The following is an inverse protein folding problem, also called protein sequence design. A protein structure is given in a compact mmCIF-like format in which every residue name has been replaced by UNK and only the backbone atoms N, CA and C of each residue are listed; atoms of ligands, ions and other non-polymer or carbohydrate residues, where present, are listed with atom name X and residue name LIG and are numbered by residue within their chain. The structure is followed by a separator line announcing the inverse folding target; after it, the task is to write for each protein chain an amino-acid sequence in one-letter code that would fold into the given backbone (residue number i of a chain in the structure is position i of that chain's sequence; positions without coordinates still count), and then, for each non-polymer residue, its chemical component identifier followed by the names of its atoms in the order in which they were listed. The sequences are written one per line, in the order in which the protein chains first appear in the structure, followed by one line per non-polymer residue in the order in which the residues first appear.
data_IF_707198189169
#
_entry.id   IF_707198189169
#
_cell.length_a   1.000
_cell.length_b   1.000
_cell.length_c   1.000
_cell.angle_alpha   90.00
_cell.angle_beta   90.00
_cell.angle_gamma   90.00
#
_symmetry.space_group_name_H-M   'P 1'
#
loop_
_entity.id
_entity.type
_entity.pdbx_description
1 polymer ?
#
# COMPACT_ATOMS: atom_id res chain seq x y z
N UNK A 1 -26.18 -0.53 0.06
CA UNK A 1 -25.54 -1.91 1.03
C UNK A 1 -25.60 -1.14 2.10
N UNK A 2 -25.36 0.01 2.77
CA UNK A 2 -25.73 0.74 3.68
C UNK A 2 -26.81 1.05 3.83
N UNK A 3 -28.26 0.92 2.82
CA UNK A 3 -29.36 1.48 3.06
C UNK A 3 -30.28 0.16 3.85
N UNK A 4 -29.52 -1.02 3.94
CA UNK A 4 -30.04 -2.48 4.01
C UNK A 4 -29.26 -2.94 5.00
N UNK A 5 -28.18 -2.13 5.89
CA UNK A 5 -27.33 -2.73 7.10
C UNK A 5 -26.57 -2.01 7.58
N UNK A 6 -26.30 -1.76 9.15
CA UNK A 6 -25.49 -1.37 9.87
C UNK A 6 -24.07 -1.94 9.69
N UNK A 7 -23.20 -1.13 8.80
CA UNK A 7 -21.79 -1.53 8.53
C UNK A 7 -20.78 -0.98 9.28
N UNK A 8 -20.37 -1.45 11.04
CA UNK A 8 -19.30 -1.51 11.61
C UNK A 8 -17.86 -1.99 11.37
N UNK A 9 -17.80 -2.38 10.46
CA UNK A 9 -16.31 -2.96 10.10
C UNK A 9 -15.28 -2.51 8.90
N UNK A 10 -15.69 -0.78 8.52
CA UNK A 10 -14.91 -0.06 7.72
C UNK A 10 -13.64 -0.17 7.23
N UNK A 11 -12.61 -0.66 8.74
CA UNK A 11 -11.22 -0.66 8.77
C UNK A 11 -10.86 -2.19 8.23
N UNK A 12 -11.86 -2.93 8.10
CA UNK A 12 -11.27 -4.41 7.55
C UNK A 12 -11.03 -4.30 5.54
N UNK A 13 -12.75 -4.12 5.41
CA UNK A 13 -13.30 -3.09 3.90
C UNK A 13 -14.18 -2.09 3.88
N UNK A 14 -13.94 -1.10 3.06
CA UNK A 14 -14.80 -0.20 2.86
C UNK A 14 -15.85 -0.68 1.64
N UNK A 15 -17.27 -0.66 2.11
CA UNK A 15 -17.91 -0.20 0.82
C UNK A 15 -17.77 0.00 -0.24
N UNK A 16 -18.27 -0.56 -1.78
CA UNK A 16 -17.75 -0.14 -2.87
C UNK A 16 -18.72 1.17 -3.34
N UNK A 17 -18.22 2.00 -3.86
CA UNK A 17 -18.84 3.48 -3.69
C UNK A 17 -19.45 3.42 -5.18
N UNK A 18 -20.53 3.98 -5.42
CA UNK A 18 -20.83 4.02 -7.04
C UNK A 18 -19.66 4.36 -8.08
N UNK A 19 -18.74 5.55 -7.56
CA UNK A 19 -17.78 6.38 -8.30
C UNK A 19 -17.03 5.20 -9.11
N UNK A 20 -16.39 4.57 -7.49
CA UNK A 20 -15.69 3.48 -8.03
C UNK A 20 -16.19 2.11 -8.90
N UNK A 21 -17.56 1.90 -9.09
CA UNK A 21 -17.88 0.82 -9.65
C UNK A 21 -18.25 1.13 -11.14
N UNK A 22 -18.33 2.65 -11.57
CA UNK A 22 -18.43 3.19 -12.41
C UNK A 22 -16.97 3.61 -13.10
N UNK A 23 -16.53 3.41 -12.63
CA UNK A 23 -14.84 3.37 -12.95
C UNK A 23 -14.10 1.77 -13.14
N UNK A 24 -14.92 1.12 -12.71
CA UNK A 24 -14.16 -0.15 -12.84
C UNK A 24 -15.14 -1.03 -14.42
N UNK A 25 -16.68 -0.56 -14.55
CA UNK A 25 -17.71 -0.64 -15.58
C UNK A 25 -16.39 0.19 -16.36
N UNK A 26 -16.10 1.37 -16.66
CA UNK A 26 -15.73 2.14 -17.93
C UNK A 26 -14.34 1.56 -18.28
N UNK A 27 -13.53 1.22 -17.07
CA UNK A 27 -12.29 0.42 -17.66
C UNK A 27 -12.61 -0.82 -18.42
N UNK A 28 -13.66 -1.73 -18.34
CA UNK A 28 -14.12 -2.81 -18.57
C UNK A 28 -14.61 -2.66 -20.12
N UNK A 29 -15.86 -1.31 -20.50
CA UNK A 29 -16.19 -0.77 -21.96
C UNK A 29 -14.95 -0.55 -22.74
N UNK A 30 -13.78 0.40 -22.18
CA UNK A 30 -12.72 0.55 -22.83
C UNK A 30 -11.78 -0.84 -23.57
N UNK A 31 -11.76 -1.63 -22.92
CA UNK A 31 -11.33 -2.78 -23.48
C UNK A 31 -12.05 -3.85 -24.68
N UNK A 32 -13.39 -3.34 -23.96
CA UNK A 32 -14.49 -4.27 -24.98
C UNK A 32 -14.66 -3.76 -26.18
N UNK A 33 -14.20 -2.39 -26.33
CA UNK A 33 -15.42 -1.80 -27.51
C UNK A 33 -13.49 -0.64 -28.27
N UNK A 34 -12.67 -0.67 -27.35
CA UNK A 34 -11.61 0.28 -28.20
C UNK A 34 -10.79 -1.24 -29.31
N UNK A 35 -10.63 -2.10 -29.14
CA UNK A 35 -10.11 -3.28 -29.52
C UNK A 35 -8.28 -3.39 -29.52
N UNK A 36 -7.84 -2.21 -30.15
CA UNK A 36 -6.47 -1.94 -30.22
C UNK A 36 -5.90 -1.73 -28.54
N UNK A 37 -4.84 -2.39 -27.94
CA UNK A 37 -4.53 -1.95 -26.43
C UNK A 37 -4.12 -0.79 -26.55
N UNK A 38 -3.23 -0.17 -27.38
CA UNK A 38 -2.99 1.26 -27.28
C UNK A 38 -3.45 2.41 -27.33
N UNK A 39 -4.89 2.14 -27.90
CA UNK A 39 -5.73 3.10 -27.48
C UNK A 39 -6.43 2.81 -25.63
N UNK A 40 -6.50 1.99 -25.62
CA UNK A 40 -6.74 1.58 -24.13
C UNK A 40 -5.52 2.30 -23.12
N UNK A 41 -4.19 1.56 -23.69
CA UNK A 41 -3.36 2.05 -22.63
C UNK A 41 -3.22 4.01 -22.39
N UNK A 42 -3.11 4.82 -23.58
CA UNK A 42 -2.67 5.83 -24.07
C UNK A 42 -3.79 7.24 -23.79
N UNK A 43 -5.09 6.32 -24.25
CA UNK A 43 -6.51 7.63 -23.92
C UNK A 43 -6.89 7.22 -22.45
N UNK A 44 -7.32 6.12 -21.85
CA UNK A 44 -8.30 6.03 -20.62
C UNK A 44 -6.63 5.35 -19.43
N UNK A 45 -5.99 4.16 -19.66
CA UNK A 45 -5.22 4.14 -18.27
C UNK A 45 -4.17 5.03 -17.56
N UNK A 46 -3.28 5.19 -18.41
CA UNK A 46 -2.08 6.11 -18.27
C UNK A 46 -2.82 7.64 -17.71
N UNK A 47 -3.85 8.35 -18.25
CA UNK A 47 -4.57 9.19 -17.79
C UNK A 47 -5.07 8.98 -16.57
N UNK A 48 -5.66 7.92 -16.11
CA UNK A 48 -6.77 7.69 -14.91
C UNK A 48 -5.83 7.33 -13.92
N UNK A 49 -4.50 7.21 -14.27
CA UNK A 49 -3.11 6.29 -13.16
C UNK A 49 -2.58 7.72 -12.82
N UNK A 50 -2.48 8.80 -14.06
CA UNK A 50 -1.98 10.00 -13.55
C UNK A 50 -2.74 11.21 -12.68
N UNK A 51 -4.16 10.82 -13.16
CA UNK A 51 -4.62 11.70 -11.98
C UNK A 51 -5.01 10.87 -10.90
N UNK A 52 -5.09 9.61 -9.98
CA UNK A 52 -4.80 8.94 -9.09
C UNK A 52 -3.84 9.07 -8.69
N UNK A 53 -2.78 9.47 -9.31
CA UNK A 53 -0.83 9.73 -8.54
C UNK A 53 -1.37 11.14 -7.97
N UNK A 54 -2.17 12.08 -8.60
CA UNK A 54 -2.09 13.59 -8.22
C UNK A 54 -2.90 13.93 -7.24
N UNK A 55 -3.97 12.85 -7.36
CA UNK A 55 -5.27 12.98 -6.31
C UNK A 55 -4.46 12.78 -4.58
N UNK A 56 -3.85 11.41 -4.76
CA UNK A 56 -3.45 10.88 -4.28
C UNK A 56 -2.14 11.69 -3.38
N UNK A 57 -1.27 12.44 -4.15
CA UNK A 57 -0.56 12.98 -3.47
C UNK A 57 -0.99 14.22 -3.33
N UNK A 58 -2.00 14.98 -3.57
CA UNK A 58 -2.76 16.32 -2.88
C UNK A 58 -2.94 15.38 -1.38
N UNK A 59 -3.61 14.68 -1.43
CA UNK A 59 -3.93 14.33 0.07
C UNK A 59 -2.51 14.03 1.07
N UNK A 60 -1.69 13.66 0.72
CA UNK A 60 -0.57 12.89 1.16
C UNK A 60 0.52 13.74 1.51
N UNK A 61 0.24 15.24 1.11
CA UNK A 61 1.38 16.19 1.14
C UNK A 61 2.58 16.12 0.61
N UNK A 62 2.36 15.38 -0.60
CA UNK A 62 3.91 14.71 -1.90
C UNK A 62 3.50 15.74 -3.08
N UNK A 63 4.51 15.26 -3.76
CA UNK A 63 4.48 15.27 -5.18
C UNK A 63 4.02 13.70 -5.78
N UNK A 64 3.41 14.30 -6.99
CA UNK A 64 2.55 13.21 -7.48
C UNK A 64 3.83 11.94 -8.57
N UNK A 65 5.22 12.45 -8.97
CA UNK A 65 6.37 11.68 -8.88
C UNK A 65 6.44 10.83 -7.72
N UNK A 66 6.67 11.12 -6.70
CA UNK A 66 6.90 10.17 -5.56
C UNK A 66 6.09 9.30 -4.76
N UNK A 67 4.65 9.27 -5.81
CA UNK A 67 3.80 8.13 -5.32
C UNK A 67 4.10 7.06 -6.57
N UNK A 68 3.66 5.80 -6.10
CA UNK A 68 3.52 4.49 -6.50
C UNK A 68 2.74 3.99 -6.22
N UNK A 69 1.66 3.24 -7.67
CA UNK A 69 0.41 2.52 -7.56
C UNK A 69 1.06 1.08 -7.10
N UNK A 70 0.49 0.20 -5.85
CA UNK A 70 0.74 -0.71 -6.10
C UNK A 70 -0.57 -2.15 -5.64
N UNK A 71 -0.65 -2.91 -5.60
CA UNK A 71 -1.82 -3.51 -5.13
C UNK A 71 -2.54 -4.27 -3.63
N UNK A 72 -1.55 -3.81 -3.23
CA UNK A 72 -1.38 -3.88 -1.49
C UNK A 72 -0.25 -3.51 -0.94
N UNK A 73 -0.48 -3.53 0.54
CA UNK A 73 0.96 -3.17 1.27
C UNK A 73 1.93 -4.50 1.64
N UNK A 74 1.58 -5.38 1.40
CA UNK A 74 1.89 -6.90 1.56
C UNK A 74 3.34 -6.50 0.15
N UNK A 75 2.85 -5.99 -1.26
CA UNK A 75 3.51 -6.25 -2.08
C UNK A 75 4.60 -5.07 -2.29
N UNK A 76 3.99 -3.67 -1.60
CA UNK A 76 4.62 -2.16 -1.60
C UNK A 76 5.83 -2.60 -0.87
N UNK A 77 5.51 -3.24 0.49
CA UNK A 77 6.40 -3.16 1.40
C UNK A 77 7.64 -4.43 1.00
N UNK A 78 7.27 -5.71 0.38
CA UNK A 78 8.15 -6.62 -0.44
C UNK A 78 9.28 -5.64 -1.44
N UNK A 79 8.29 -4.78 -2.94
CA UNK A 79 8.80 -3.92 -3.48
C UNK A 79 10.25 -3.07 -3.21
N UNK A 80 9.52 -2.11 -1.54
CA UNK A 80 10.73 -0.80 -1.12
C UNK A 80 11.80 -2.37 -0.11
N UNK A 81 11.59 -3.45 0.28
CA UNK A 81 12.39 -3.89 1.11
C UNK A 81 13.36 -4.97 -0.31
N UNK A 82 13.01 -5.08 -1.55
CA UNK A 82 14.06 -5.05 -2.68
C UNK A 82 14.66 -4.62 -3.16
N UNK A 83 14.85 -2.81 -2.75
CA UNK A 83 15.91 -2.11 -3.36
C UNK A 83 16.79 -1.66 -2.46
N UNK A 84 16.73 -2.19 -1.24
CA UNK A 84 17.88 -2.10 0.19
C UNK A 84 18.80 -2.97 0.03
N UNK A 85 19.88 -2.30 -0.04
CA UNK A 85 21.26 -3.56 0.70
C UNK A 85 21.26 -3.72 2.22
N UNK A 86 20.84 -4.72 2.60
CA UNK A 86 21.02 -4.86 3.64
C UNK A 86 22.24 -5.46 4.08
N UNK A 87 23.09 -6.04 3.32
CA UNK A 87 24.61 -6.42 3.64
C UNK A 87 25.51 -5.80 4.80
N UNK A 88 25.15 -4.43 4.75
CA UNK A 88 26.38 -3.82 5.52
C UNK A 88 26.16 -3.41 6.97
N UNK A 89 26.50 -2.37 7.66
CA UNK A 89 26.70 -2.33 9.19
C UNK A 89 25.18 -2.21 9.13
N UNK A 90 24.13 -0.99 8.14
CA UNK A 90 23.30 -0.31 8.50
C UNK A 90 22.30 -1.74 7.96
N UNK A 91 21.99 -2.40 8.66
CA UNK A 91 21.17 -3.62 8.90
C UNK A 91 20.18 -3.91 9.87
N UNK A 92 19.75 -2.80 10.35
CA UNK A 92 18.66 -2.98 11.71
C UNK A 92 17.67 -2.84 11.05
N UNK A 93 16.39 -3.63 11.02
CA UNK A 93 14.89 -2.95 10.70
C UNK A 93 14.03 -3.08 12.22
N UNK A 94 13.70 -1.70 12.23
CA UNK A 94 12.94 -1.60 13.51
C UNK A 94 11.25 -2.01 13.38
N UNK A 95 10.58 -3.03 13.93
CA UNK A 95 9.02 -3.15 14.24
C UNK A 95 8.86 -2.99 15.35
N UNK A 96 7.11 -2.45 15.38
CA UNK A 96 6.75 -2.82 16.45
C UNK A 96 5.74 -3.88 16.92
N UNK A 97 5.43 -4.48 18.52
CA UNK A 97 4.44 -5.40 18.55
C UNK A 97 2.87 -4.84 18.28
N UNK A 98 2.92 -4.08 17.81
CA UNK A 98 1.72 -2.95 17.19
C UNK A 98 1.25 -2.97 16.07
N UNK A 99 2.78 -3.19 15.24
CA UNK A 99 2.14 -3.03 13.67
C UNK A 99 1.36 -4.24 12.94
N UNK A 100 0.90 -3.95 11.42
CA UNK A 100 -0.24 -5.16 11.38
C UNK A 100 0.77 -6.13 11.35
N UNK A 101 0.31 -7.42 10.82
CA UNK A 101 0.84 -8.92 10.54
C UNK A 101 1.93 -8.59 9.30
N UNK A 102 1.01 -7.88 8.76
CA UNK A 102 1.80 -7.77 7.24
C UNK A 102 3.16 -7.17 7.01
N UNK A 103 3.53 -6.13 7.91
CA UNK A 103 4.58 -5.52 8.24
C UNK A 103 5.51 -6.49 8.72
N UNK A 104 5.07 -6.97 9.84
CA UNK A 104 6.26 -8.11 10.39
C UNK A 104 6.58 -9.23 9.66
N UNK A 105 5.60 -9.79 8.77
CA UNK A 105 5.91 -10.95 8.10
C UNK A 105 6.67 -10.98 7.16
N UNK A 106 6.75 -9.89 6.27
CA UNK A 106 7.08 -9.13 4.93
C UNK A 106 9.09 -8.91 5.37
N UNK A 107 8.93 -8.23 6.63
CA UNK A 107 10.72 -8.38 7.14
C UNK A 107 11.11 -8.83 7.41
N UNK A 108 10.38 -10.14 8.33
CA UNK A 108 11.26 -11.45 8.89
C UNK A 108 11.67 -12.40 7.89
N UNK A 109 10.56 -12.50 6.82
CA UNK A 109 11.01 -12.96 5.32
C UNK A 109 12.36 -12.61 4.83
N UNK A 110 12.37 -11.28 4.78
CA UNK A 110 13.88 -10.65 3.68
C UNK A 110 14.91 -10.38 4.86
N UNK A 111 14.74 -10.87 6.12
CA UNK A 111 15.74 -10.95 7.11
C UNK A 111 16.12 -11.99 6.83
N UNK A 112 15.85 -12.99 6.68
CA UNK A 112 15.95 -14.58 6.56
C UNK A 112 16.91 -15.11 5.02
N UNK A 113 16.98 -13.46 4.01
CA UNK A 113 17.65 -13.68 2.84
C UNK A 113 18.73 -13.02 3.00
N UNK A 114 18.45 -11.98 3.50
CA UNK A 114 19.67 -10.45 3.59
C UNK A 114 20.46 -10.50 4.34
N UNK A 115 20.52 -11.04 5.38
CA UNK A 115 20.89 -10.88 6.90
C UNK A 115 20.88 -9.68 8.06
N UNK A 116 19.70 -9.47 7.59
CA UNK A 116 18.91 -8.15 8.33
C UNK A 116 18.95 -8.35 9.59
N UNK A 117 18.80 -7.71 10.70
CA UNK A 117 18.82 -7.82 12.15
C UNK A 117 17.29 -7.01 11.96
N UNK A 118 16.39 -7.58 12.63
CA UNK A 118 14.68 -7.27 13.15
C UNK A 118 15.13 -6.78 14.78
N UNK A 119 14.60 -5.58 15.22
CA UNK A 119 14.49 -5.29 16.38
C UNK A 119 13.24 -5.17 16.72
N UNK A 120 12.29 -5.43 17.82
CA UNK A 120 11.08 -5.13 17.97
C UNK A 120 11.36 -4.45 19.50
N UNK A 121 10.39 -3.82 19.38
CA UNK A 121 9.94 -2.57 20.07
C UNK A 121 8.82 -2.87 21.13
N UNK A 122 8.96 -3.03 21.96
CA UNK A 122 8.07 -3.38 23.04
C UNK A 122 7.09 -2.84 23.28
N UNK A 123 5.34 -3.41 23.26
CA UNK A 123 4.34 -2.44 23.76
C UNK A 123 3.82 -2.78 25.39
N UNK A 124 4.51 -2.03 26.56
CA UNK A 124 4.32 -2.52 27.80
C UNK A 124 3.10 -2.78 28.31
N UNK A 125 2.02 -1.63 27.84
CA UNK A 125 0.29 -1.46 27.87
C UNK A 125 -0.37 -2.17 27.14
N UNK A 126 0.09 -2.89 25.71
CA UNK A 126 -0.31 -3.52 24.59
C UNK A 126 -1.02 -2.98 23.66
N UNK A 127 -0.70 -1.63 24.00
CA UNK A 127 -1.89 -0.34 23.21
C UNK A 127 -0.78 0.81 22.44
N UNK A 128 0.09 0.77 23.36
CA UNK A 128 1.08 2.13 22.81
C UNK A 128 2.35 1.54 22.78
N UNK A 129 3.67 2.33 21.98
CA UNK A 129 5.24 2.39 22.04
C UNK A 129 5.65 3.49 22.28
N UNK A 130 5.99 3.93 23.32
CA UNK A 130 6.68 4.86 24.04
C UNK A 130 7.54 5.51 23.29
N UNK A 131 7.56 6.59 23.10
CA UNK A 131 8.37 7.17 21.83
C UNK A 131 9.65 7.09 21.99
N UNK A 132 10.38 7.34 22.96
CA UNK A 132 12.33 6.58 23.71
C UNK A 132 12.12 5.62 23.45
N UNK A 133 11.25 4.60 22.53
CA UNK A 133 11.53 3.19 22.34
C UNK A 133 12.40 3.50 20.70
N UNK A 134 11.97 4.49 20.07
CA UNK A 134 12.70 4.76 18.96
C UNK A 134 13.91 5.38 18.62
N UNK A 135 14.68 5.77 20.00
CA UNK A 135 15.69 6.23 19.77
C UNK A 135 16.85 5.66 19.76
#
# INVERSE_FOLDING_TARGET
MLDRKTYLISASLGPISSRSREMLDGYLDAWATKGAPDHVWHEDIFPAMARLKSSFAALAGCDADEVAITTNISIALSTIASCLDLSGERNRVVLSELDFPTDGHVWIAWAAKSGAKIVWLRSPDGLTIPLEAYD
#
